data_IF_077383123247
#
_entry.id   IF_077383123247
#
_cell.length_a   1.000
_cell.length_b   1.000
_cell.length_c   1.000
_cell.angle_alpha   90.00
_cell.angle_beta   90.00
_cell.angle_gamma   90.00
#
_symmetry.space_group_name_H-M   'P 1'
#
loop_
_entity.id
_entity.type
_entity.pdbx_description
1 polymer ?
#
# COMPACT_ATOMS: atom_id res chain seq x y z
N UNK A 1 -6.12 -33.67 -7.46
CA UNK A 1 -6.06 -32.90 -6.66
C UNK A 1 -6.60 -32.61 -5.77
N UNK A 2 -6.21 -32.14 -4.66
CA UNK A 2 -6.48 -31.98 -3.11
C UNK A 2 -6.65 -30.22 -2.94
N UNK A 3 -6.71 -29.94 -1.44
CA UNK A 3 -6.89 -28.34 -1.36
C UNK A 3 -5.69 -28.61 -0.29
N UNK A 4 -5.57 -27.36 0.53
CA UNK A 4 -4.37 -27.09 1.57
C UNK A 4 -4.73 -27.79 2.45
N UNK A 5 -5.47 -28.33 3.29
CA UNK A 5 -6.03 -28.86 4.41
C UNK A 5 -6.14 -30.90 3.88
N UNK A 6 -6.23 -30.87 2.96
CA UNK A 6 -6.51 -32.46 2.12
C UNK A 6 -5.36 -33.04 1.69
N UNK A 7 -4.48 -32.63 1.20
CA UNK A 7 -2.91 -32.96 0.72
C UNK A 7 -2.01 -33.02 1.89
N UNK A 8 -2.48 -33.43 3.16
CA UNK A 8 -1.65 -33.96 4.17
C UNK A 8 -1.60 -35.07 5.16
N UNK A 9 -3.03 -35.57 4.22
CA UNK A 9 -3.37 -37.31 3.77
C UNK A 9 -1.97 -37.71 3.84
N UNK A 10 -1.36 -37.77 2.81
CA UNK A 10 0.62 -37.93 2.50
C UNK A 10 1.00 -38.35 3.97
N UNK A 11 1.17 -37.44 4.99
CA UNK A 11 1.51 -37.53 6.27
C UNK A 11 0.67 -36.66 7.41
N UNK A 12 -0.37 -37.43 7.83
CA UNK A 12 -1.43 -36.88 8.80
C UNK A 12 -0.49 -36.18 10.25
N UNK A 13 0.32 -35.94 10.48
CA UNK A 13 0.97 -35.72 11.84
C UNK A 13 1.43 -33.98 11.24
N UNK A 14 1.33 -33.96 10.17
CA UNK A 14 1.37 -32.44 9.48
C UNK A 14 0.00 -31.78 9.68
N UNK A 15 -1.11 -32.72 9.51
CA UNK A 15 -2.37 -32.04 8.94
C UNK A 15 -2.92 -30.70 9.65
N UNK A 16 -1.89 -30.62 10.84
CA UNK A 16 -1.88 -28.89 11.65
C UNK A 16 -1.45 -28.19 10.79
N UNK A 17 -0.48 -28.28 10.18
CA UNK A 17 -0.18 -27.00 8.81
C UNK A 17 -1.18 -26.65 7.98
N UNK A 18 -2.05 -27.46 7.29
CA UNK A 18 -3.38 -26.76 6.09
C UNK A 18 -3.70 -25.98 7.24
N UNK A 19 -4.28 -26.47 8.52
CA UNK A 19 -5.22 -25.36 9.00
C UNK A 19 -4.41 -24.59 9.70
N UNK A 20 -2.94 -24.07 9.65
CA UNK A 20 -2.07 -22.98 10.06
C UNK A 20 -2.67 -21.82 9.13
N UNK A 21 -2.19 -22.67 7.75
CA UNK A 21 -2.10 -21.69 6.63
C UNK A 21 -3.62 -21.20 6.43
N UNK A 22 -4.69 -21.67 6.64
CA UNK A 22 -6.29 -21.40 6.77
C UNK A 22 -6.08 -20.24 7.69
N UNK A 23 -5.92 -19.69 8.99
CA UNK A 23 -6.14 -19.28 9.92
C UNK A 23 -4.76 -17.68 9.22
N UNK A 24 -4.00 -18.06 8.80
CA UNK A 24 -2.76 -17.31 8.35
C UNK A 24 -3.88 -16.21 7.02
N UNK A 25 -4.30 -17.07 6.61
CA UNK A 25 -4.66 -16.11 4.86
C UNK A 25 -6.05 -15.57 5.43
N UNK A 26 -6.46 -16.09 6.51
CA UNK A 26 -7.92 -15.39 7.06
C UNK A 26 -7.15 -13.81 7.76
N UNK A 27 -6.12 -13.81 8.70
CA UNK A 27 -5.76 -12.71 8.79
C UNK A 27 -4.96 -11.53 7.95
N UNK A 28 -4.23 -12.08 6.88
CA UNK A 28 -4.11 -12.01 5.81
C UNK A 28 -5.18 -11.28 5.19
N UNK A 29 -5.92 -11.70 4.72
CA UNK A 29 -6.99 -11.29 4.36
C UNK A 29 -8.09 -10.20 5.02
N UNK A 30 -8.03 -10.19 6.43
CA UNK A 30 -8.26 -8.92 6.95
C UNK A 30 -7.66 -7.65 6.66
N UNK A 31 -6.15 -7.89 7.10
CA UNK A 31 -5.77 -6.11 6.56
C UNK A 31 -5.27 -5.96 5.28
N UNK A 32 -5.14 -6.66 4.36
CA UNK A 32 -5.09 -6.54 2.88
C UNK A 32 -6.38 -5.64 2.61
N UNK A 33 -7.44 -6.49 2.81
CA UNK A 33 -8.81 -5.86 2.05
C UNK A 33 -8.58 -4.37 2.86
N UNK A 34 -8.35 -3.87 4.05
CA UNK A 34 -8.21 -2.62 4.81
C UNK A 34 -7.29 -2.08 3.97
N UNK A 35 -6.34 -2.23 3.43
CA UNK A 35 -5.14 -0.90 2.69
C UNK A 35 -5.93 -1.09 1.12
N UNK A 36 -6.90 -2.61 0.18
CA UNK A 36 -7.39 -1.89 -0.75
C UNK A 36 -8.40 -0.74 -0.40
N UNK A 37 -8.67 -0.77 0.70
CA UNK A 37 -10.21 -0.41 0.81
C UNK A 37 -9.34 1.31 1.39
N UNK A 38 -8.14 1.67 1.51
CA UNK A 38 -7.55 2.92 1.83
C UNK A 38 -7.09 3.33 -0.42
N UNK A 39 -6.69 2.41 -0.47
CA UNK A 39 -6.35 2.63 -2.18
C UNK A 39 -7.96 2.94 -3.27
N UNK A 40 -9.07 2.66 -1.98
CA UNK A 40 -10.01 2.94 -3.75
C UNK A 40 -10.97 4.08 -2.52
N UNK A 41 -10.36 4.62 -1.31
CA UNK A 41 -11.00 5.68 -0.81
C UNK A 41 -10.35 7.10 -1.48
N UNK A 42 -8.64 6.44 -1.73
CA UNK A 42 -7.72 7.35 -2.54
C UNK A 42 -8.40 7.60 -4.22
N UNK A 43 -8.71 6.75 -4.70
CA UNK A 43 -9.21 6.49 -6.17
C UNK A 43 -10.28 7.38 -6.11
N UNK A 44 -11.43 7.37 -5.43
CA UNK A 44 -12.73 8.27 -5.05
C UNK A 44 -11.99 9.75 -5.14
N UNK A 45 -11.42 10.05 -4.17
CA UNK A 45 -10.60 11.26 -3.53
C UNK A 45 -10.12 12.14 -4.65
N UNK A 46 -9.45 11.13 -5.67
CA UNK A 46 -8.48 11.92 -6.83
C UNK A 46 -9.22 12.26 -8.11
N UNK A 47 -10.82 11.88 -8.07
CA UNK A 47 -11.78 12.50 -8.73
C UNK A 47 -12.36 14.12 -8.93
N UNK A 48 -11.36 14.65 -8.29
CA UNK A 48 -11.57 16.00 -8.25
C UNK A 48 -10.96 16.80 -9.01
N UNK A 49 -10.98 18.51 -9.67
CA UNK A 49 -10.34 19.08 -9.96
C UNK A 49 -9.07 19.20 -9.28
N UNK A 50 -8.84 19.72 -8.65
CA UNK A 50 -7.65 19.62 -7.65
C UNK A 50 -7.41 18.67 -6.32
N UNK A 51 -6.65 17.63 -6.37
CA UNK A 51 -6.23 16.87 -5.47
C UNK A 51 -6.23 17.31 -4.08
N UNK A 52 -6.72 16.74 -2.91
CA UNK A 52 -7.29 17.18 -1.50
C UNK A 52 -5.41 17.64 -0.65
N UNK A 53 -4.56 16.44 -1.49
CA UNK A 53 -3.80 16.45 -0.72
C UNK A 53 -2.72 17.34 -1.70
N UNK A 54 -2.98 18.25 -2.20
CA UNK A 54 -2.29 19.10 -2.65
C UNK A 54 -1.56 20.57 -1.82
N UNK A 55 -2.71 20.97 -1.22
CA UNK A 55 -2.68 22.37 -0.65
C UNK A 55 -2.61 22.08 1.19
N UNK A 56 -2.61 23.05 2.32
CA UNK A 56 -2.80 22.62 3.34
C UNK A 56 -3.66 23.55 3.89
N UNK A 57 -4.73 24.10 2.82
CA UNK A 57 -5.96 25.00 3.25
C UNK A 57 -7.04 23.88 3.31
N UNK A 58 -6.90 22.73 4.19
CA UNK A 58 -8.49 22.54 4.79
C UNK A 58 -8.49 22.12 5.66
N UNK A 59 -9.44 22.00 6.00
CA UNK A 59 -10.33 22.33 7.18
C UNK A 59 -9.49 20.72 8.60
N UNK A 60 -9.07 19.87 8.40
CA UNK A 60 -7.93 18.80 8.50
C UNK A 60 -6.23 18.80 8.78
N UNK A 61 -6.29 20.09 8.20
CA UNK A 61 -4.77 20.21 7.89
C UNK A 61 -4.31 20.89 9.87
N UNK A 62 -2.95 20.79 10.21
CA UNK A 62 -2.51 21.02 11.42
C UNK A 62 -2.12 22.84 10.85
N UNK A 63 -1.62 23.86 11.90
CA UNK A 63 -0.87 24.83 11.74
C UNK A 63 0.07 24.60 11.61
N UNK A 64 0.67 23.74 11.93
CA UNK A 64 2.12 22.98 11.22
C UNK A 64 2.44 22.03 9.79
N UNK A 65 1.49 22.45 8.96
CA UNK A 65 1.14 22.08 7.52
C UNK A 65 2.08 22.63 6.73
N UNK A 66 2.74 21.88 5.64
CA UNK A 66 4.38 22.44 4.93
C UNK A 66 3.85 22.52 3.20
N UNK A 67 3.05 23.63 2.49
CA UNK A 67 2.75 22.73 0.85
C UNK A 67 4.16 23.42 -0.03
N UNK A 68 4.06 22.87 -0.96
CA UNK A 68 5.06 22.92 -1.99
C UNK A 68 5.12 24.64 -2.29
N UNK A 69 4.01 25.52 -2.58
CA UNK A 69 3.53 26.35 -2.92
C UNK A 69 4.32 27.56 -1.80
N UNK A 70 4.00 27.49 -0.33
CA UNK A 70 3.98 27.97 0.75
C UNK A 70 5.89 27.49 0.78
N UNK A 71 6.93 26.43 0.30
CA UNK A 71 8.09 26.60 0.41
C UNK A 71 8.77 27.50 -1.05
N UNK A 72 7.77 27.97 -1.60
CA UNK A 72 8.18 28.43 -3.21
C UNK A 72 8.39 30.62 -2.38
N UNK A 73 7.09 30.27 -1.75
CA UNK A 73 7.37 31.41 -0.91
C UNK A 73 8.12 32.00 0.36
N UNK A 74 8.71 30.50 0.71
CA UNK A 74 9.38 31.10 2.54
C UNK A 74 11.06 31.51 1.58
N UNK A 75 11.30 32.14 0.71
CA UNK A 75 12.34 32.76 0.16
C UNK A 75 12.73 33.61 1.34
N UNK A 76 13.76 33.38 2.39
CA UNK A 76 14.71 34.41 2.71
C UNK A 76 15.58 34.22 2.15
N UNK A 77 16.37 35.43 2.06
CA UNK A 77 17.77 35.62 1.14
C UNK A 77 18.55 34.65 1.63
N UNK A 78 19.75 34.49 0.01
CA UNK A 78 20.59 33.28 -0.23
C UNK A 78 19.88 32.29 -1.14
N UNK A 79 18.95 32.54 -1.47
CA UNK A 79 17.99 31.10 -2.41
C UNK A 79 17.61 29.96 -1.76
N UNK A 80 18.11 29.80 -0.51
CA UNK A 80 17.30 29.01 -0.15
C UNK A 80 16.07 28.57 0.32
N UNK A 81 15.59 27.73 -0.15
CA UNK A 81 13.93 27.49 0.40
C UNK A 81 13.89 26.48 1.50
N UNK A 82 13.16 26.71 2.37
CA UNK A 82 13.40 25.48 3.92
C UNK A 82 12.02 25.33 3.84
N UNK A 83 11.64 24.02 4.03
CA UNK A 83 10.20 23.69 4.62
C UNK A 83 9.81 24.15 6.15
N UNK A 84 8.97 24.75 6.24
CA UNK A 84 8.97 25.88 7.55
C UNK A 84 8.51 24.67 8.98
N UNK A 85 8.11 23.53 8.53
CA UNK A 85 7.41 22.43 8.99
C UNK A 85 7.97 21.37 8.90
N UNK A 86 8.15 20.29 9.51
CA UNK A 86 8.31 18.72 9.15
C UNK A 86 6.93 17.42 8.12
N UNK A 87 5.98 18.04 8.66
CA UNK A 87 4.65 18.04 8.28
C UNK A 87 4.33 18.39 6.56
N UNK A 88 4.19 17.31 6.26
CA UNK A 88 3.96 17.86 4.38
C UNK A 88 1.76 17.64 4.38
N UNK A 89 1.94 17.91 3.35
CA UNK A 89 -0.05 18.21 2.48
C UNK A 89 -0.36 16.43 2.52
N UNK A 90 0.47 15.85 1.73
CA UNK A 90 0.40 14.51 2.01
C UNK A 90 0.20 13.56 2.76
N UNK A 91 1.33 14.04 4.01
CA UNK A 91 1.61 13.05 5.32
C UNK A 91 -0.22 13.62 5.83
N UNK A 92 -0.08 14.72 6.22
CA UNK A 92 -1.21 15.22 6.87
C UNK A 92 -3.11 14.92 6.72
N UNK A 93 -2.80 14.63 4.97
CA UNK A 93 -3.83 14.30 4.37
C UNK A 93 -4.12 13.03 4.78
N UNK A 94 -3.28 11.74 4.99
CA UNK A 94 -3.18 10.76 5.47
C UNK A 94 -3.26 10.21 6.65
N UNK A 95 -2.30 10.78 7.07
CA UNK A 95 -2.71 10.79 8.98
C UNK A 95 -4.07 11.16 9.55
N UNK A 96 -4.35 12.46 9.10
CA UNK A 96 -5.35 13.08 9.56
C UNK A 96 -6.95 13.08 9.25
N UNK A 97 -6.80 13.02 7.85
CA UNK A 97 -7.73 13.03 7.04
C UNK A 97 -8.68 11.55 6.55
N UNK A 98 -7.84 10.33 5.95
CA UNK A 98 -7.31 9.27 6.19
C UNK A 98 -8.08 8.36 7.31
N UNK A 99 -7.04 8.26 8.21
CA UNK A 99 -6.99 7.48 9.05
C UNK A 99 -7.34 8.10 10.56
N UNK A 100 -7.39 9.62 10.63
CA UNK A 100 -7.55 10.21 12.25
C UNK A 100 -6.83 9.78 12.93
N UNK A 101 -5.40 9.38 13.45
CA UNK A 101 -4.99 9.02 13.65
C UNK A 101 -4.49 9.92 14.83
N UNK A 102 -4.53 11.22 14.66
CA UNK A 102 -4.51 12.59 15.91
C UNK A 102 -5.94 12.01 16.88
N UNK A 103 -6.83 11.19 16.65
CA UNK A 103 -7.99 11.14 17.41
C UNK A 103 -7.78 9.84 18.49
N UNK A 104 -6.41 9.20 17.89
CA UNK A 104 -6.16 7.90 18.81
C UNK A 104 -5.33 7.67 19.95
N UNK A 105 -5.24 7.63 21.13
CA UNK A 105 -4.67 7.79 21.90
C UNK A 105 -3.17 6.74 22.07
N UNK A 106 -3.52 5.81 20.63
CA UNK A 106 -2.54 4.90 20.85
C UNK A 106 -3.81 3.73 20.79
N UNK A 107 -2.44 2.48 20.75
CA UNK A 107 -3.60 1.27 20.52
C UNK A 107 -4.65 0.71 21.20
N UNK A 108 -4.96 1.04 22.72
CA UNK A 108 -5.73 0.92 23.74
C UNK A 108 -6.73 1.74 23.57
N UNK A 109 -6.78 2.92 22.18
CA UNK A 109 -7.63 3.95 22.18
C UNK A 109 -8.14 4.14 20.94
N UNK A 110 -8.36 3.04 20.11
CA UNK A 110 -8.47 3.27 18.56
C UNK A 110 -9.46 4.42 17.66
N UNK A 111 -10.29 4.78 18.89
CA UNK A 111 -11.79 5.90 18.60
C UNK A 111 -12.47 5.03 17.39
N UNK A 112 -13.59 5.49 17.39
CA UNK A 112 -14.79 5.23 16.48
C UNK A 112 -14.09 4.56 14.90
N UNK A 113 -14.82 3.80 14.07
CA UNK A 113 -14.53 3.63 13.02
C UNK A 113 -14.58 4.70 11.73
N UNK A 114 -14.01 4.73 10.90
CA UNK A 114 -14.06 5.59 9.99
C UNK A 114 -15.37 5.41 8.91
N UNK A 115 -16.53 5.93 8.98
CA UNK A 115 -17.83 5.62 7.94
C UNK A 115 -17.64 5.53 6.51
N UNK A 116 -16.74 6.56 6.29
CA UNK A 116 -15.98 6.88 5.02
C UNK A 116 -15.21 5.52 4.40
N UNK A 117 -13.98 5.10 5.12
CA UNK A 117 -13.63 3.91 5.20
C UNK A 117 -13.95 2.21 5.31
N UNK A 118 -15.10 2.49 6.36
CA UNK A 118 -16.33 1.15 6.52
C UNK A 118 -17.05 0.96 5.00
N UNK A 119 -17.56 2.17 4.32
CA UNK A 119 -18.27 2.42 3.08
C UNK A 119 -17.09 1.29 1.58
N UNK A 120 -15.88 2.25 2.35
CA UNK A 120 -14.80 1.74 1.11
C UNK A 120 -14.54 0.20 1.45
N UNK A 121 -14.43 -0.53 2.71
CA UNK A 121 -14.04 -2.14 3.08
C UNK A 121 -15.41 -2.57 2.65
N UNK A 122 -16.98 -2.44 2.80
CA UNK A 122 -17.89 -2.79 1.97
C UNK A 122 -18.21 -3.15 0.82
N UNK A 123 -17.66 -1.99 0.27
CA UNK A 123 -17.34 -1.91 -0.98
C UNK A 123 -16.48 -2.95 -1.79
N UNK A 124 -15.28 -3.33 -1.16
CA UNK A 124 -13.94 -4.21 -1.90
C UNK A 124 -14.87 -5.32 -1.25
N UNK A 125 -15.17 -5.60 -0.54
CA UNK A 125 -15.86 -7.41 0.08
C UNK A 125 -16.91 -7.98 -1.21
N UNK A 126 -18.01 -6.76 -1.05
CA UNK A 126 -18.88 -6.95 -2.34
C UNK A 126 -18.38 -7.09 -3.89
N UNK A 127 -17.48 -6.57 -4.25
CA UNK A 127 -16.71 -6.71 -5.32
C UNK A 127 -15.81 -8.33 -5.64
N UNK A 128 -15.35 -8.13 -4.27
CA UNK A 128 -14.65 -9.70 -4.00
C UNK A 128 -15.35 -10.72 -3.73
N UNK A 129 -16.78 -10.72 -3.58
CA UNK A 129 -17.59 -11.75 -3.37
C UNK A 129 -18.16 -12.08 -4.81
N UNK A 130 -18.69 -10.99 -5.46
CA UNK A 130 -19.26 -11.71 -7.11
C UNK A 130 -18.15 -11.54 -7.53
N UNK A 131 -16.38 -11.21 -7.19
CA UNK A 131 -15.69 -12.34 -8.33
C UNK A 131 -15.24 -13.62 -8.17
N UNK A 132 -15.53 -14.16 -6.85
CA UNK A 132 -15.31 -15.65 -6.08
C UNK A 132 -16.74 -16.39 -6.36
N UNK A 133 -17.82 -15.91 -6.49
CA UNK A 133 -19.19 -16.39 -6.17
C UNK A 133 -19.29 -17.44 -7.34
N UNK A 134 -18.82 -17.30 -8.66
CA UNK A 134 -18.97 -18.19 -9.69
C UNK A 134 -17.76 -19.47 -9.37
N UNK A 135 -17.19 -19.21 -8.40
CA UNK A 135 -15.56 -20.06 -8.46
C UNK A 135 -15.01 -19.74 -9.11
N UNK A 136 -13.68 -20.89 -9.82
CA UNK A 136 -12.61 -20.69 -10.78
C UNK A 136 -12.89 -19.83 -11.89
N UNK A 137 -14.19 -20.36 -12.48
CA UNK A 137 -14.43 -19.73 -13.78
C UNK A 137 -14.53 -18.41 -14.00
N UNK A 138 -15.54 -17.39 -12.97
CA UNK A 138 -15.31 -16.38 -12.63
C UNK A 138 -14.05 -15.55 -12.51
N UNK A 139 -13.57 -16.13 -11.59
CA UNK A 139 -12.21 -15.23 -10.92
C UNK A 139 -11.27 -15.32 -12.39
N UNK A 140 -11.03 -16.25 -12.83
CA UNK A 140 -10.07 -16.05 -13.94
C UNK A 140 -10.52 -14.84 -14.92
N UNK A 141 -11.79 -14.62 -14.97
CA UNK A 141 -12.17 -13.52 -15.96
C UNK A 141 -11.44 -12.17 -15.42
N UNK A 142 -12.05 -12.15 -14.18
CA UNK A 142 -11.38 -10.55 -13.29
C UNK A 142 -10.07 -10.76 -13.27
N UNK A 143 -9.41 -11.84 -13.13
CA UNK A 143 -8.05 -11.82 -13.05
C UNK A 143 -7.35 -11.20 -14.43
N UNK A 144 -7.78 -11.83 -15.24
CA UNK A 144 -7.24 -10.86 -16.52
C UNK A 144 -7.30 -9.37 -16.60
N UNK A 145 -8.13 -8.60 -15.70
CA UNK A 145 -8.57 -7.22 -16.01
C UNK A 145 -7.20 -6.90 -15.21
N UNK A 146 -7.56 -7.45 -13.46
CA UNK A 146 -6.63 -7.06 -12.28
C UNK A 146 -4.90 -7.57 -12.39
N UNK A 147 -4.42 -8.59 -13.20
CA UNK A 147 -3.39 -8.73 -13.44
C UNK A 147 -2.77 -8.28 -14.34
N UNK A 148 -3.02 -7.14 -15.57
CA UNK A 148 -2.52 -6.38 -16.78
C UNK A 148 -2.49 -5.28 -16.55
N UNK A 149 -3.59 -4.53 -15.93
CA UNK A 149 -3.64 -3.57 -15.43
C UNK A 149 -2.58 -2.88 -14.47
N UNK A 150 -2.26 -3.35 -13.53
CA UNK A 150 -1.24 -2.98 -13.25
C UNK A 150 0.49 -2.87 -14.25
N UNK A 151 0.56 -3.37 -14.89
CA UNK A 151 1.63 -3.52 -15.88
C UNK A 151 1.48 -1.91 -17.01
N UNK A 152 0.47 -2.11 -17.31
CA UNK A 152 -0.18 -0.85 -17.74
C UNK A 152 0.38 0.63 -17.71
N UNK A 153 -0.51 0.88 -16.06
CA UNK A 153 -0.20 1.74 -15.24
C UNK A 153 1.18 2.09 -14.66
N UNK A 154 1.98 0.64 -14.32
CA UNK A 154 3.49 1.12 -14.35
C UNK A 154 4.08 1.61 -15.67
N UNK A 155 3.49 0.74 -17.08
CA UNK A 155 4.48 1.52 -18.14
C UNK A 155 4.03 3.20 -18.21
N UNK A 156 2.89 3.23 -17.71
CA UNK A 156 2.65 5.24 -18.07
C UNK A 156 3.30 5.64 -17.19
N UNK A 157 3.60 5.68 -15.95
CA UNK A 157 4.41 6.49 -14.46
C UNK A 157 5.39 6.10 -14.87
N UNK A 158 6.43 4.61 -15.63
CA UNK A 158 7.92 4.83 -15.92
C UNK A 158 7.78 5.87 -17.17
N UNK A 159 7.28 5.79 -18.27
CA UNK A 159 7.37 7.20 -19.20
C UNK A 159 7.90 8.52 -18.51
N UNK A 160 6.47 8.29 -17.77
CA UNK A 160 6.09 9.85 -17.18
C UNK A 160 7.31 10.30 -16.41
N UNK A 161 7.52 8.90 -15.07
CA UNK A 161 8.51 9.20 -14.33
C UNK A 161 10.33 9.53 -15.10
N UNK A 162 10.41 9.06 -16.30
CA UNK A 162 11.76 9.52 -17.02
C UNK A 162 11.87 10.41 -17.20
N UNK A 163 10.70 11.32 -18.10
CA UNK A 163 10.52 12.36 -18.54
C UNK A 163 10.89 13.51 -17.73
N UNK A 164 10.62 13.59 -16.48
CA UNK A 164 10.40 14.34 -15.61
C UNK A 164 12.02 15.18 -15.07
N UNK A 165 12.23 16.13 -14.82
CA UNK A 165 13.45 16.82 -14.87
C UNK A 165 13.80 16.31 -13.64
N UNK A 166 15.19 15.64 -13.15
CA UNK A 166 16.10 14.93 -12.59
C UNK A 166 15.93 13.73 -12.02
N UNK A 167 14.96 13.23 -12.69
CA UNK A 167 15.12 11.57 -12.59
C UNK A 167 16.33 10.93 -13.08
N UNK A 168 16.96 11.49 -13.41
CA UNK A 168 18.48 10.27 -13.40
C UNK A 168 19.23 10.54 -12.24
N UNK A 169 18.79 11.76 -11.32
CA UNK A 169 19.81 11.75 -9.60
C UNK A 169 19.15 10.44 -8.86
N UNK A 170 17.56 10.00 -9.26
CA UNK A 170 16.69 8.63 -8.43
C UNK A 170 17.40 7.72 -9.30
N UNK A 171 17.46 7.66 -10.21
CA UNK A 171 17.78 6.17 -10.86
C UNK A 171 19.54 5.74 -10.42
N UNK A 172 20.14 6.64 -10.47
CA UNK A 172 21.45 6.60 -10.03
C UNK A 172 21.76 6.40 -8.13
N UNK A 173 20.64 7.02 -7.91
CA UNK A 173 20.42 6.78 -6.32
C UNK A 173 20.10 5.40 -5.97
N UNK A 174 18.67 5.23 -7.15
CA UNK A 174 18.87 3.67 -6.83
C UNK A 174 19.49 2.14 -7.55
N UNK A 175 19.99 2.46 -8.16
CA UNK A 175 21.12 1.55 -9.03
C UNK A 175 22.52 1.92 -8.29
N UNK A 176 22.83 2.44 -7.25
CA UNK A 176 24.22 3.00 -6.67
C UNK A 176 24.73 1.97 -5.75
N UNK A 177 25.76 0.87 -6.44
CA UNK A 177 25.60 -0.53 -5.37
C UNK A 177 26.48 -0.26 -4.41
N UNK A 178 26.42 -0.09 -3.08
CA UNK A 178 27.34 -0.39 -1.97
C UNK A 178 27.77 -1.78 -1.84
N UNK A 179 29.34 -2.41 -1.97
CA UNK A 179 29.66 -3.95 -2.51
C UNK A 179 30.06 -3.96 -0.93
N UNK A 180 30.08 -3.03 0.00
CA UNK A 180 30.63 -2.88 1.25
C UNK A 180 29.64 -3.52 2.23
N UNK A 181 27.88 -3.14 1.71
CA UNK A 181 26.99 -3.81 2.41
C UNK A 181 26.40 -5.17 1.98
N UNK A 182 27.23 -5.82 1.06
CA UNK A 182 27.08 -7.08 0.70
C UNK A 182 27.66 -8.46 1.85
N UNK A 183 28.75 -7.63 2.57
CA UNK A 183 29.04 -8.36 3.80
C UNK A 183 29.07 -8.95 5.15
N UNK A 184 27.38 -7.76 4.92
CA UNK A 184 26.69 -7.87 6.32
C UNK A 184 25.53 -8.91 6.19
N UNK A 185 25.54 -9.67 7.27
CA UNK A 185 24.74 -10.77 6.85
C UNK A 185 23.15 -10.13 6.84
N UNK A 186 22.47 -9.40 7.32
CA UNK A 186 21.51 -8.50 7.51
C UNK A 186 20.85 -8.35 5.35
N UNK A 187 21.33 -8.34 4.79
CA UNK A 187 21.42 -7.75 3.56
C UNK A 187 20.37 -8.89 3.13
N UNK A 188 21.24 -10.02 2.97
CA UNK A 188 21.06 -11.26 2.47
C UNK A 188 19.63 -11.96 3.07
N UNK A 189 19.46 -11.75 4.48
CA UNK A 189 18.70 -12.17 5.27
C UNK A 189 16.77 -11.53 4.84
N UNK A 190 17.46 -10.19 4.56
CA UNK A 190 16.15 -9.31 3.67
C UNK A 190 15.79 -9.65 2.45
N UNK A 191 17.01 -10.00 2.11
CA UNK A 191 16.48 -10.55 0.36
C UNK A 191 16.46 -11.84 0.26
N UNK A 192 16.26 -12.68 1.32
CA UNK A 192 15.72 -14.27 1.23
C UNK A 192 14.11 -13.92 1.85
N UNK A 193 13.95 -13.11 2.66
CA UNK A 193 12.45 -12.61 3.14
C UNK A 193 11.93 -11.66 2.20
N UNK A 194 12.74 -10.93 1.46
CA UNK A 194 11.59 -10.54 0.45
C UNK A 194 11.32 -11.66 -0.76
N UNK A 195 12.14 -12.16 -1.56
CA UNK A 195 11.67 -13.35 -2.62
C UNK A 195 10.89 -14.43 -1.92
N UNK A 196 10.68 -14.63 -0.61
CA UNK A 196 10.01 -15.73 0.15
C UNK A 196 8.08 -15.25 0.04
N UNK A 197 8.50 -14.29 0.68
CA UNK A 197 7.06 -13.39 0.62
C UNK A 197 6.46 -13.01 -0.54
N UNK A 198 7.34 -12.67 -1.61
CA UNK A 198 6.95 -12.38 -3.00
C UNK A 198 6.41 -13.34 -3.77
N UNK A 199 7.14 -14.43 -3.34
CA UNK A 199 6.80 -15.72 -4.38
C UNK A 199 5.23 -16.54 -3.45
N UNK A 200 5.55 -16.11 -2.68
CA UNK A 200 4.04 -16.87 -1.64
C UNK A 200 4.26 -18.53 -1.40
N UNK A 201 5.93 -18.29 -1.20
CA UNK A 201 5.58 -20.20 -1.27
C UNK A 201 5.37 -20.20 0.51
N UNK A 202 4.31 -21.81 0.18
CA UNK A 202 3.92 -22.28 1.26
C UNK A 202 2.62 -22.23 1.57
N UNK A 203 2.23 -20.97 1.12
CA UNK A 203 0.58 -20.44 1.68
C UNK A 203 -0.74 -21.04 1.01
N UNK A 204 -0.30 -22.29 0.06
CA UNK A 204 -1.16 -23.40 -0.27
C UNK A 204 -2.06 -22.94 -0.91
N UNK A 205 -1.82 -21.83 -2.25
CA UNK A 205 -2.62 -20.82 -3.15
C UNK A 205 -2.06 -21.25 -4.23
N UNK A 206 -3.21 -22.14 -5.55
CA UNK A 206 -2.45 -22.47 -6.85
C UNK A 206 -2.83 -20.94 -7.94
#
# INVERSE_FOLDING_TARGET
REGAATVWKICPFFKGVGYAVIIIALYVGFYYNVIIAWSLYYLFSSMTSELPWLTCDNYWNSPNCTSHKSITDSVIGNGSSYAKYKFTSPAEFNERRVLHLHESGGIHDLGPPRWDLTLCLLAVVIILYFSLWKGVKSSGKVVYITATMPYIVLFVLLIRGATLKGSMKGITAYLSIDINKLKNLEVWTDAATQIFYSLGAGFGVN
#
